data_IF_575702694800
#
_entry.id   IF_575702694800
#
_cell.length_a   1.000
_cell.length_b   1.000
_cell.length_c   1.000
_cell.angle_alpha   90.00
_cell.angle_beta   90.00
_cell.angle_gamma   90.00
#
_symmetry.space_group_name_H-M   'P 1'
#
loop_
_entity.id
_entity.type
_entity.pdbx_description
1 polymer ?
#
# COMPACT_ATOMS: atom_id res chain seq x y z
N UNK A 1 4.61 9.10 -14.26
CA UNK A 1 3.21 8.64 -13.57
C UNK A 1 2.56 9.67 -12.72
N UNK A 2 1.65 9.62 -13.07
CA UNK A 2 0.74 10.30 -12.26
C UNK A 2 0.01 9.80 -11.33
N UNK A 3 0.23 9.08 -10.63
CA UNK A 3 -0.13 8.08 -9.48
C UNK A 3 -1.47 8.29 -8.94
N UNK A 4 -1.28 9.55 -8.31
CA UNK A 4 -2.11 10.23 -7.28
C UNK A 4 -3.45 10.45 -8.51
N UNK A 5 -3.72 10.76 -9.52
CA UNK A 5 -4.92 11.06 -10.63
C UNK A 5 -5.18 10.04 -10.80
N UNK A 6 -4.74 8.65 -11.13
CA UNK A 6 -4.54 7.56 -11.80
C UNK A 6 -5.44 6.91 -11.00
N UNK A 7 -4.92 6.64 -9.03
CA UNK A 7 -5.83 5.50 -8.28
C UNK A 7 -7.05 6.71 -7.70
N UNK A 8 -7.30 7.91 -8.06
CA UNK A 8 -8.19 9.03 -7.90
C UNK A 8 -9.36 8.45 -8.58
N UNK A 9 -9.12 8.16 -10.30
CA UNK A 9 -9.64 8.00 -11.62
C UNK A 9 -10.26 6.84 -10.82
N UNK A 10 -9.41 5.80 -10.23
CA UNK A 10 -10.13 4.23 -10.16
C UNK A 10 -11.53 4.15 -9.44
N UNK A 11 -10.90 5.00 -8.19
CA UNK A 11 -11.63 5.05 -6.92
C UNK A 11 -13.46 5.60 -7.63
N UNK A 12 -12.94 6.75 -8.12
CA UNK A 12 -14.23 7.32 -8.43
C UNK A 12 -15.32 6.33 -9.40
N UNK A 13 -14.90 6.21 -10.91
CA UNK A 13 -15.24 5.62 -11.46
C UNK A 13 -15.85 4.04 -11.16
N UNK A 14 -14.77 2.96 -10.21
CA UNK A 14 -15.68 1.86 -9.84
C UNK A 14 -16.81 1.78 -9.05
N UNK A 15 -16.37 3.12 -8.35
CA UNK A 15 -18.02 3.20 -7.29
C UNK A 15 -18.94 3.94 -7.72
N UNK A 16 -18.52 4.62 -8.96
CA UNK A 16 -20.00 5.03 -9.55
C UNK A 16 -20.31 4.10 -10.39
N UNK A 17 -19.66 3.28 -11.43
CA UNK A 17 -19.81 1.75 -12.01
C UNK A 17 -20.90 0.93 -11.32
N UNK A 18 -21.09 0.78 -9.62
CA UNK A 18 -21.75 -0.03 -8.75
C UNK A 18 -22.70 0.24 -8.09
N UNK A 19 -22.90 1.70 -8.38
CA UNK A 19 -24.00 2.70 -7.81
C UNK A 19 -24.12 2.95 -6.51
N UNK A 20 -22.76 3.20 -5.97
CA UNK A 20 -22.67 3.33 -4.77
C UNK A 20 -20.89 4.52 -5.02
N UNK A 21 -21.48 5.38 -5.32
CA UNK A 21 -19.97 6.35 -6.05
C UNK A 21 -19.31 6.93 -3.86
N UNK A 22 -18.28 6.91 -4.02
CA UNK A 22 -17.38 7.21 -2.75
C UNK A 22 -17.12 8.62 -3.27
N UNK A 23 -17.57 9.75 -2.52
CA UNK A 23 -17.46 11.05 -2.10
C UNK A 23 -15.96 11.32 -1.74
N UNK A 24 -15.27 12.50 -2.82
CA UNK A 24 -13.80 12.88 -2.72
C UNK A 24 -13.35 13.29 -1.58
N UNK A 25 -13.94 14.29 -0.89
CA UNK A 25 -14.17 14.63 0.28
C UNK A 25 -13.72 13.35 1.13
N UNK A 26 -14.68 12.29 1.11
CA UNK A 26 -14.13 11.12 2.52
C UNK A 26 -12.67 10.65 2.24
N UNK A 27 -11.97 11.03 1.55
CA UNK A 27 -10.77 9.85 1.14
C UNK A 27 -9.66 11.40 0.80
N UNK A 28 -8.35 10.77 1.25
CA UNK A 28 -6.81 11.42 0.80
C UNK A 28 -6.21 10.80 0.30
N UNK A 29 -5.38 11.21 -0.94
CA UNK A 29 -4.23 10.33 -1.72
C UNK A 29 -3.12 11.05 -1.36
N UNK A 30 -1.89 10.60 -1.00
CA UNK A 30 -0.82 10.76 -0.26
C UNK A 30 0.45 10.25 -1.02
N UNK A 31 1.06 10.50 -1.76
CA UNK A 31 2.38 10.46 -2.28
C UNK A 31 3.37 11.30 -1.57
N UNK A 32 3.77 9.92 -0.98
CA UNK A 32 5.09 10.40 0.29
C UNK A 32 6.29 10.12 -1.03
N UNK A 33 6.38 10.39 -1.99
CA UNK A 33 7.82 10.03 -2.80
C UNK A 33 8.69 9.41 -2.37
N UNK A 34 10.04 9.25 -3.08
CA UNK A 34 11.20 8.99 -2.82
C UNK A 34 12.43 9.36 -2.45
N UNK A 35 13.06 9.51 -1.70
CA UNK A 35 12.56 8.48 -0.49
C UNK A 35 11.37 9.02 0.38
N UNK A 36 11.09 7.95 0.66
CA UNK A 36 9.70 8.16 1.64
C UNK A 36 10.07 8.32 3.01
N UNK A 37 8.67 9.08 4.00
CA UNK A 37 8.68 8.91 5.43
C UNK A 37 7.49 8.30 5.89
N UNK A 38 8.03 7.28 6.51
CA UNK A 38 6.54 6.47 6.68
C UNK A 38 5.87 7.47 7.74
N UNK A 39 4.69 7.28 8.31
CA UNK A 39 3.60 7.64 8.93
C UNK A 39 3.93 7.17 10.16
N UNK A 40 3.98 8.39 11.38
CA UNK A 40 4.00 7.78 13.01
C UNK A 40 2.91 7.11 13.23
N UNK A 41 1.57 7.72 12.30
CA UNK A 41 0.42 7.14 13.31
C UNK A 41 -0.41 7.25 11.83
N UNK A 42 -1.77 6.35 11.88
CA UNK A 42 -3.13 6.27 11.07
C UNK A 42 -3.72 7.46 12.01
N UNK A 43 -4.09 8.64 11.35
CA UNK A 43 -4.94 9.79 12.09
C UNK A 43 -6.01 9.15 12.67
N UNK A 44 -6.70 9.39 13.79
CA UNK A 44 -7.70 8.74 14.54
C UNK A 44 -9.65 8.96 13.27
N UNK A 45 -10.15 7.90 13.39
CA UNK A 45 -11.93 7.88 12.64
C UNK A 45 -11.01 7.79 11.23
N UNK A 46 -9.62 6.98 10.78
CA UNK A 46 -9.39 6.87 9.38
C UNK A 46 -8.86 5.21 9.34
N UNK A 47 -9.24 4.74 8.07
CA UNK A 47 -8.30 3.26 7.65
C UNK A 47 -7.59 3.95 6.46
N UNK A 48 -6.76 2.97 6.12
CA UNK A 48 -6.05 3.27 4.78
C UNK A 48 -5.71 2.30 4.18
N UNK A 49 -5.56 2.45 2.67
CA UNK A 49 -4.41 1.60 1.99
C UNK A 49 -3.10 2.10 1.83
N UNK A 50 -2.31 1.40 1.69
CA UNK A 50 -0.54 1.84 1.77
C UNK A 50 -0.22 1.21 0.31
N UNK A 51 0.73 1.34 -0.01
CA UNK A 51 1.30 1.18 -1.74
C UNK A 51 2.79 1.28 -1.63
N UNK A 52 3.59 0.44 -2.02
CA UNK A 52 4.84 0.33 -2.11
C UNK A 52 5.24 0.25 -3.94
N UNK A 53 6.16 0.65 -4.30
CA UNK A 53 6.83 0.57 -5.71
C UNK A 53 8.21 0.59 -5.72
N UNK A 54 8.90 -0.27 -6.68
CA UNK A 54 10.20 0.24 -6.88
C UNK A 54 9.82 0.14 -8.63
N UNK A 55 11.02 1.62 -8.72
CA UNK A 55 10.52 2.23 -9.90
C UNK A 55 9.33 2.10 -10.68
N UNK A 56 8.76 1.72 -11.62
CA UNK A 56 7.32 1.69 -12.06
C UNK A 56 6.36 0.29 -11.38
N UNK A 57 6.96 -0.74 -10.33
CA UNK A 57 6.52 -2.21 -10.46
C UNK A 57 6.29 -2.09 -9.02
N UNK A 58 5.02 -2.25 -8.75
CA UNK A 58 4.07 -2.26 -7.57
C UNK A 58 4.63 -3.41 -6.33
N UNK A 59 4.98 -3.39 -5.66
CA UNK A 59 5.58 -4.57 -4.76
C UNK A 59 4.80 -4.97 -4.02
N UNK A 60 3.97 -4.12 -3.16
CA UNK A 60 2.95 -4.43 -2.07
C UNK A 60 1.93 -3.41 -1.88
N UNK A 61 0.72 -4.06 -1.39
CA UNK A 61 -0.37 -3.14 -1.48
C UNK A 61 -1.30 -3.94 -0.31
N UNK A 62 -1.51 -3.19 0.40
CA UNK A 62 -2.35 -3.96 1.73
C UNK A 62 -3.30 -2.48 2.65
N UNK A 63 -3.95 -2.96 3.73
CA UNK A 63 -5.24 -2.47 4.38
C UNK A 63 -4.33 -2.20 5.94
N UNK A 64 -4.78 -1.16 6.72
CA UNK A 64 -4.89 -1.03 7.60
C UNK A 64 -6.44 -0.60 8.08
N UNK A 65 -7.10 -1.46 8.73
CA UNK A 65 -8.36 -0.09 9.53
C UNK A 65 -7.74 -0.45 10.60
N UNK A 66 -8.89 1.34 11.73
CA UNK A 66 -8.83 1.97 12.90
C UNK A 66 -7.74 1.19 13.83
N UNK A 67 -7.78 -0.24 14.07
CA UNK A 67 -6.90 -1.08 14.92
C UNK A 67 -5.95 -1.28 14.62
N UNK A 68 -5.31 -1.14 13.23
CA UNK A 68 -4.39 -1.79 12.22
C UNK A 68 -3.00 -0.73 12.41
N UNK A 69 -2.69 0.30 13.02
CA UNK A 69 -1.55 1.04 13.37
C UNK A 69 -0.28 0.58 13.31
N UNK A 70 0.12 -0.48 13.44
CA UNK A 70 1.09 -0.98 12.95
C UNK A 70 1.94 -1.35 11.66
N UNK A 71 0.21 -2.16 10.97
CA UNK A 71 0.51 -2.52 9.36
C UNK A 71 0.62 -1.32 8.97
N UNK A 72 0.16 0.35 9.23
CA UNK A 72 0.46 1.27 8.45
C UNK A 72 1.54 2.40 8.58
N UNK A 73 2.05 1.58 9.56
CA UNK A 73 3.42 2.97 9.87
C UNK A 73 4.62 1.82 10.01
N UNK A 74 4.91 0.75 10.64
CA UNK A 74 5.80 -0.03 10.77
C UNK A 74 5.96 -1.37 10.48
N UNK A 75 5.30 -2.26 10.27
CA UNK A 75 5.54 -3.54 10.46
C UNK A 75 6.09 -3.70 9.01
N UNK A 76 5.91 -3.13 7.32
CA UNK A 76 6.24 -3.30 6.54
C UNK A 76 7.73 -2.96 6.35
N UNK A 77 8.45 -2.52 7.46
CA UNK A 77 9.73 -2.20 7.60
C UNK A 77 11.02 -3.30 8.43
N UNK A 78 9.91 -3.98 9.08
CA UNK A 78 10.84 -4.97 9.67
C UNK A 78 10.30 -6.94 9.46
N UNK A 79 11.02 -7.55 10.13
CA UNK A 79 10.53 -8.66 9.85
C UNK A 79 10.07 -9.46 11.41
N UNK A 80 8.95 -8.62 12.02
CA UNK A 80 8.43 -9.18 13.41
C UNK A 80 6.93 -9.71 12.79
N UNK A 81 6.40 -9.72 11.41
CA UNK A 81 5.41 -10.34 11.00
C UNK A 81 5.51 -11.14 9.81
N UNK A 82 4.34 -12.00 9.44
CA UNK A 82 4.51 -13.20 8.39
C UNK A 82 4.93 -12.54 6.86
N UNK A 83 3.56 -11.41 6.80
CA UNK A 83 3.68 -10.93 5.15
C UNK A 83 3.67 -9.23 5.57
N UNK A 84 5.44 -9.04 5.55
CA UNK A 84 6.18 -7.88 5.24
C UNK A 84 6.75 -7.89 4.70
N UNK A 85 7.02 -5.99 3.86
CA UNK A 85 7.36 -5.76 2.33
C UNK A 85 9.45 -6.39 2.64
N UNK A 86 9.80 -6.04 4.35
CA UNK A 86 11.31 -6.47 4.09
C UNK A 86 11.38 -7.96 3.71
N UNK A 87 10.64 -8.63 4.94
CA UNK A 87 10.61 -10.09 4.61
C UNK A 87 10.38 -10.72 2.88
N UNK A 88 9.20 -10.36 1.85
CA UNK A 88 9.32 -10.74 0.63
C UNK A 88 10.50 -10.33 -0.30
N UNK A 89 10.94 -9.08 0.31
CA UNK A 89 12.66 -8.54 -0.69
C UNK A 89 13.55 -9.47 -0.11
N UNK A 90 13.81 -10.01 0.97
CA UNK A 90 14.85 -10.49 1.54
C UNK A 90 14.61 -12.27 0.95
N UNK A 91 13.67 -12.80 0.78
CA UNK A 91 13.24 -13.95 0.05
C UNK A 91 13.14 -13.93 -1.25
N UNK A 92 13.50 -12.69 -2.14
CA UNK A 92 13.34 -13.00 -3.46
C UNK A 92 14.64 -12.78 -4.17
N UNK A 93 14.93 -14.00 -4.49
CA UNK A 93 15.92 -14.06 -5.44
C UNK A 93 16.57 -13.34 -6.73
N UNK A 94 15.46 -12.40 -6.96
CA UNK A 94 15.14 -11.63 -8.29
C UNK A 94 16.11 -10.38 -7.92
N UNK A 95 16.19 -9.82 -6.28
CA UNK A 95 16.70 -8.84 -5.55
C UNK A 95 17.58 -9.04 -4.88
N UNK A 96 18.60 -10.35 -5.02
CA UNK A 96 20.11 -10.62 -4.57
C UNK A 96 20.69 -9.48 -4.68
N UNK A 97 20.84 -8.80 -6.01
CA UNK A 97 21.62 -8.30 -6.61
C UNK A 97 21.91 -5.88 -6.12
N UNK A 98 20.61 -6.59 -5.16
CA UNK A 98 20.25 -4.98 -4.33
C UNK A 98 21.24 -4.86 -3.46
N UNK A 99 22.51 -5.97 -2.74
CA UNK A 99 22.77 -5.43 -1.55
C UNK A 99 21.83 -5.64 -0.94
N UNK A 100 20.55 -5.77 -0.17
CA UNK A 100 19.75 -6.11 0.98
C UNK A 100 20.13 -7.11 1.81
N UNK A 101 19.70 -6.66 3.07
CA UNK A 101 20.00 -7.79 4.06
C UNK A 101 19.56 -7.23 5.19
N UNK A 102 18.79 -8.07 6.16
CA UNK A 102 18.46 -7.50 7.31
C UNK A 102 19.01 -6.36 8.51
N UNK A 103 20.07 -6.15 8.24
CA UNK A 103 20.39 -5.17 8.75
C UNK A 103 20.50 -3.72 8.31
N UNK A 104 19.63 -3.42 6.85
CA UNK A 104 20.17 -2.53 6.06
C UNK A 104 18.15 -2.51 5.58
N UNK A 105 17.99 -3.71 5.86
CA UNK A 105 16.12 -3.57 4.92
C UNK A 105 15.78 -2.39 4.83
N UNK A 106 14.96 -1.97 6.36
CA UNK A 106 14.54 -0.68 6.68
C UNK A 106 14.84 0.59 6.20
N UNK A 107 16.05 0.58 6.07
CA UNK A 107 16.68 2.12 5.16
C UNK A 107 16.75 1.73 4.03
N UNK A 108 16.27 0.55 3.20
CA UNK A 108 16.66 0.02 1.85
C UNK A 108 15.33 0.68 1.07
N UNK A 109 13.89 0.26 2.01
CA UNK A 109 12.67 0.59 1.64
C UNK A 109 12.79 1.73 1.63
N UNK A 110 12.78 2.37 2.93
CA UNK A 110 12.31 4.14 2.62
C UNK A 110 13.71 4.96 1.39
N UNK A 111 14.79 4.26 0.86
CA UNK A 111 15.23 4.87 0.24
C UNK A 111 15.10 4.55 -0.75
N UNK A 112 14.69 3.22 -1.41
CA UNK A 112 14.31 2.84 -2.68
C UNK A 112 12.76 2.78 -3.28
N UNK A 113 11.93 2.64 -2.41
CA UNK A 113 10.65 2.31 -2.69
C UNK A 113 9.96 3.88 -2.55
N UNK A 114 9.49 4.08 -3.57
CA UNK A 114 7.88 5.00 -3.52
C UNK A 114 7.09 4.72 -2.21
N UNK A 115 6.31 5.16 -1.77
CA UNK A 115 5.46 4.89 -0.95
C UNK A 115 4.02 5.55 -1.27
N UNK A 116 2.54 5.62 -1.78
CA UNK A 116 1.26 6.44 -1.60
C UNK A 116 0.57 5.81 -0.87
N UNK A 117 -0.10 6.46 -0.34
CA UNK A 117 -1.73 5.92 0.77
C UNK A 117 -2.54 6.46 0.53
N UNK A 118 -3.90 5.67 0.53
CA UNK A 118 -5.24 6.03 0.48
C UNK A 118 -5.18 6.01 1.58
N UNK A 119 -5.79 7.62 2.21
CA UNK A 119 -6.71 7.83 3.88
C UNK A 119 -8.17 7.71 3.91
N UNK A 120 -8.54 7.13 4.20
CA UNK A 120 -9.91 6.32 4.17
C UNK A 120 -10.78 7.02 5.42
N UNK A 121 -12.24 7.94 5.60
CA UNK A 121 -12.55 8.12 6.54
C UNK A 121 -13.61 6.61 6.63
N UNK A 122 -13.46 6.41 7.90
CA UNK A 122 -13.37 4.82 8.68
C UNK A 122 -15.18 4.64 8.81
N UNK A 123 -16.25 5.35 8.94
CA UNK A 123 -17.43 5.57 8.76
C UNK A 123 -17.78 5.31 7.43
N UNK A 124 -17.16 5.31 6.04
CA UNK A 124 -17.18 4.38 5.08
C UNK A 124 -17.23 2.67 4.95
N UNK A 125 -16.74 2.09 6.08
CA UNK A 125 -16.81 0.86 6.13
C UNK A 125 -16.19 -0.10 5.79
N UNK A 126 -15.64 -1.25 6.20
CA UNK A 126 -14.59 -2.31 6.04
C UNK A 126 -14.82 -2.55 4.13
N UNK A 127 -16.50 -2.74 4.07
CA UNK A 127 -16.48 -2.87 2.55
C UNK A 127 -15.88 -2.01 1.40
N UNK A 128 -16.08 -0.80 1.68
CA UNK A 128 -15.20 0.35 0.94
C UNK A 128 -13.51 0.19 1.28
N UNK A 129 -12.78 0.19 2.01
CA UNK A 129 -12.02 -0.29 2.10
C UNK A 129 -11.13 -1.57 1.53
N UNK A 130 -12.30 -2.78 1.63
CA UNK A 130 -11.36 -3.88 0.66
C UNK A 130 -12.09 -3.67 -0.81
N UNK A 131 -13.15 -3.15 -0.98
CA UNK A 131 -12.75 -2.60 -2.58
C UNK A 131 -12.19 -1.77 -3.05
N UNK A 132 -11.64 -0.12 -2.39
CA UNK A 132 -10.63 -0.16 -2.69
C UNK A 132 -9.24 -1.16 -2.98
N UNK A 133 -9.27 -1.64 -1.64
CA UNK A 133 -7.83 -2.66 -1.89
C UNK A 133 -8.05 -3.48 -3.24
N UNK A 134 -8.69 -4.24 -3.54
CA UNK A 134 -9.03 -5.39 -4.62
C UNK A 134 -9.20 -4.27 -5.70
N UNK A 135 -9.37 -3.03 -5.81
CA UNK A 135 -8.98 -2.24 -7.10
C UNK A 135 -7.72 -1.86 -7.07
N UNK A 136 -6.78 -2.07 -6.32
CA UNK A 136 -5.40 -1.59 -6.71
C UNK A 136 -5.02 -2.77 -6.42
N UNK A 137 -5.59 -3.75 -6.22
CA UNK A 137 -4.58 -5.20 -6.28
C UNK A 137 -4.93 -5.93 -8.02
N UNK A 138 -6.47 -5.71 -8.37
CA UNK A 138 -6.28 -5.82 -9.81
C UNK A 138 -5.94 -4.70 -11.26
N UNK A 139 -5.76 -3.59 -10.72
CA UNK A 139 -4.95 -2.58 -11.47
C UNK A 139 -3.72 -2.87 -11.39
N UNK A 140 -2.88 -3.16 -10.40
CA UNK A 140 -1.71 -2.86 -10.20
C UNK A 140 -1.01 -4.07 -9.93
N UNK A 141 -1.63 -5.57 -9.64
CA UNK A 141 -1.35 -6.66 -9.76
C UNK A 141 0.66 -7.08 -8.89
N UNK A 142 0.45 -6.15 -7.68
CA UNK A 142 1.59 -6.00 -6.74
C UNK A 142 2.15 -7.68 -6.37
N UNK A 143 3.98 -7.50 -7.00
CA UNK A 143 4.80 -8.48 -6.65
C UNK A 143 4.42 -9.49 -5.82
N UNK A 144 4.29 -9.22 -4.83
CA UNK A 144 4.03 -9.87 -3.12
C UNK A 144 2.87 -9.86 -2.72
N UNK A 145 1.82 -10.01 -3.48
CA UNK A 145 0.44 -9.64 -2.99
C UNK A 145 -0.04 -11.30 -3.84
N UNK A 146 -1.28 -11.98 -3.31
CA UNK A 146 -1.54 -13.49 -3.72
C UNK A 146 -0.57 -14.49 -3.65
N UNK A 147 -0.77 -16.21 -3.49
CA UNK A 147 0.12 -17.02 -3.86
C UNK A 147 0.42 -17.10 -5.21
N UNK A 148 1.61 -17.73 -5.82
CA UNK A 148 1.86 -18.10 -7.23
C UNK A 148 0.62 -18.72 -7.90
N UNK A 149 -0.01 -19.88 -7.29
CA UNK A 149 -1.39 -20.10 -7.53
C UNK A 149 -2.23 -19.64 -7.47
N UNK A 150 -2.70 -18.32 -7.76
CA UNK A 150 -3.21 -17.31 -7.26
C UNK A 150 -3.12 -16.67 -8.72
N UNK A 151 -2.46 -16.56 -9.19
CA UNK A 151 -1.79 -15.74 -10.56
C UNK A 151 -1.42 -16.32 -11.76
#
# INVERSE_FOLDING_TARGET
MDYVNEIDTLIQEVSLAIGKPISRDTYEIVDRGLPHIPPTRLPAGKMAIYMFLLGDEFLKIGKANQRSNARFCSQHYGLNAPSTLAKSLLSDSGMSDLNIAPSNIKDWIKGNCRRIDVIINADLGVFTLELIEGVMHYKYEPKYEGFASQR
#
